data_IF_443141088822
#
_entry.id   IF_443141088822
#
_cell.length_a   1.000
_cell.length_b   1.000
_cell.length_c   1.000
_cell.angle_alpha   90.00
_cell.angle_beta   90.00
_cell.angle_gamma   90.00
#
_symmetry.space_group_name_H-M   'P 1'
#
loop_
_entity.id
_entity.type
_entity.pdbx_description
1 polymer ?
#
# COMPACT_ATOMS: atom_id res chain seq x y z
N UNK A 1 -16.19 6.27 -3.29
CA UNK A 1 -15.62 6.22 -2.14
C UNK A 1 -14.76 7.48 -1.30
N UNK A 2 -15.13 8.43 -0.55
CA UNK A 2 -14.50 9.29 0.12
C UNK A 2 -13.03 8.67 0.45
N UNK A 3 -12.61 7.63 1.06
CA UNK A 3 -11.37 7.57 1.23
C UNK A 3 -10.53 7.30 -0.33
N UNK A 4 -11.21 6.57 -1.13
CA UNK A 4 -10.12 6.42 -2.37
C UNK A 4 -10.00 7.76 -3.17
N UNK A 5 -10.92 8.52 -3.01
CA UNK A 5 -11.00 9.81 -3.80
C UNK A 5 -10.24 10.53 -3.43
N UNK A 6 -9.74 10.89 -1.64
CA UNK A 6 -9.31 11.69 -0.71
C UNK A 6 -7.83 11.38 -1.34
N UNK A 7 -7.26 9.82 -1.30
CA UNK A 7 -6.04 9.47 -1.94
C UNK A 7 -5.98 9.73 -2.76
N UNK A 8 -6.17 10.04 -3.69
CA UNK A 8 -6.02 10.26 -5.25
C UNK A 8 -5.47 11.62 -5.44
N UNK A 9 -5.55 12.25 -4.44
CA UNK A 9 -4.71 13.82 -4.31
C UNK A 9 -3.41 13.80 -4.49
N UNK A 10 -2.65 12.72 -4.34
CA UNK A 10 -1.19 12.21 -4.25
C UNK A 10 -1.10 11.43 -5.55
N UNK A 11 -0.22 11.59 -6.20
CA UNK A 11 0.05 10.79 -7.53
C UNK A 11 1.04 9.77 -6.79
N UNK A 12 1.23 8.42 -7.27
CA UNK A 12 1.53 7.13 -6.84
C UNK A 12 3.46 7.57 -6.73
N UNK A 13 4.15 8.58 -7.42
CA UNK A 13 5.38 9.06 -7.41
C UNK A 13 5.30 10.13 -5.93
N UNK A 14 4.52 10.86 -5.36
CA UNK A 14 4.21 11.69 -4.72
C UNK A 14 4.29 10.13 -3.36
N UNK A 15 3.08 9.43 -3.44
CA UNK A 15 2.94 8.63 -2.10
C UNK A 15 4.45 7.84 -2.00
N UNK A 16 5.11 7.34 -3.19
CA UNK A 16 6.41 6.90 -2.67
C UNK A 16 7.49 7.84 -2.14
N UNK A 17 7.38 9.10 -2.68
CA UNK A 17 8.37 9.85 -1.60
C UNK A 17 7.39 10.32 -0.18
N UNK A 18 6.69 10.60 0.48
CA UNK A 18 5.89 9.79 1.34
C UNK A 18 6.63 8.66 1.82
N UNK A 19 6.29 7.83 1.53
CA UNK A 19 7.24 6.21 2.01
C UNK A 19 8.50 6.54 2.11
N UNK A 20 9.33 7.25 1.31
CA UNK A 20 10.86 7.55 1.48
C UNK A 20 10.96 8.05 2.51
N UNK A 21 9.97 9.53 3.04
CA UNK A 21 10.46 9.81 4.45
C UNK A 21 10.23 8.96 5.88
N UNK A 22 10.02 7.70 5.45
CA UNK A 22 9.37 6.79 6.70
C UNK A 22 10.74 6.06 7.29
N UNK A 23 10.87 6.16 8.79
CA UNK A 23 12.06 4.79 8.84
C UNK A 23 11.86 3.99 8.16
N UNK A 24 13.58 2.73 7.57
CA UNK A 24 12.98 2.27 6.45
C UNK A 24 13.69 0.89 7.24
N UNK A 25 13.97 -0.39 7.16
CA UNK A 25 14.38 -1.78 7.55
C UNK A 25 15.56 -2.39 6.68
N UNK A 26 14.67 -2.20 5.17
CA UNK A 26 15.48 -3.48 4.39
C UNK A 26 15.98 -2.54 3.43
N UNK A 27 17.34 -2.48 2.51
CA UNK A 27 17.36 -2.12 1.43
C UNK A 27 16.59 -2.17 0.34
N UNK A 28 16.11 -3.67 0.47
CA UNK A 28 15.48 -3.79 -0.87
C UNK A 28 13.75 -3.09 -0.77
N UNK A 29 12.96 -2.90 0.60
CA UNK A 29 12.08 -2.08 0.47
C UNK A 29 12.05 -0.43 -0.15
N UNK A 30 13.81 0.00 0.31
CA UNK A 30 14.14 1.19 -0.02
C UNK A 30 14.18 1.02 -2.03
N UNK A 31 14.70 -0.09 -2.89
CA UNK A 31 14.86 -0.29 -4.27
C UNK A 31 13.09 -0.28 -4.45
N UNK A 32 12.33 -1.17 -3.66
CA UNK A 32 10.92 -1.17 -4.26
C UNK A 32 10.26 0.84 -4.54
N UNK A 33 10.23 1.07 -3.84
CA UNK A 33 9.76 2.48 -3.27
C UNK A 33 10.76 3.22 -4.48
N UNK A 34 11.61 3.08 -5.24
CA UNK A 34 12.37 3.63 -5.66
C UNK A 34 11.72 3.61 -7.04
N UNK A 35 11.78 2.11 -6.88
CA UNK A 35 10.97 1.49 -8.94
C UNK A 35 9.45 1.56 -8.92
N UNK A 36 8.56 2.14 -7.62
CA UNK A 36 7.25 2.27 -7.87
C UNK A 36 7.61 3.87 -8.42
N UNK A 37 8.20 5.05 -7.57
CA UNK A 37 8.80 6.41 -7.74
C UNK A 37 8.73 6.14 -9.45
N UNK A 38 9.58 5.89 -10.25
CA UNK A 38 10.27 5.54 -11.32
C UNK A 38 9.46 5.12 -12.76
N UNK A 39 8.55 4.07 -12.32
CA UNK A 39 8.21 3.02 -13.17
C UNK A 39 6.86 2.86 -14.01
N UNK A 40 6.93 3.38 -15.14
CA UNK A 40 5.76 3.69 -15.69
C UNK A 40 4.61 2.72 -15.86
N UNK A 41 3.44 2.67 -15.35
CA UNK A 41 2.75 1.48 -15.31
C UNK A 41 1.99 1.56 -16.32
N UNK A 42 2.19 2.16 -17.74
CA UNK A 42 1.04 2.64 -18.68
C UNK A 42 1.27 0.44 -19.39
N UNK A 43 -0.63 0.24 -19.66
CA UNK A 43 0.01 -0.85 -20.36
C UNK A 43 0.06 -2.23 -19.27
N UNK A 44 -0.03 -2.44 -18.28
CA UNK A 44 0.37 -3.10 -17.11
C UNK A 44 -0.53 -3.65 -16.47
N UNK A 45 -1.29 -4.80 -16.30
CA UNK A 45 -2.15 -4.81 -15.46
C UNK A 45 -2.04 -6.18 -15.13
N UNK A 46 -2.64 -7.23 -14.46
CA UNK A 46 -2.95 -8.43 -13.53
C UNK A 46 -2.84 -9.54 -14.49
N UNK A 47 -2.03 -10.24 -14.53
CA UNK A 47 -2.21 -11.67 -15.87
C UNK A 47 -4.00 -11.91 -15.75
N UNK A 48 -4.08 -12.78 -14.59
CA UNK A 48 -5.48 -13.87 -15.08
C UNK A 48 -6.50 -13.06 -13.38
N UNK A 49 -7.27 -12.41 -13.52
CA UNK A 49 -8.06 -11.75 -12.92
C UNK A 49 -8.85 -12.66 -11.86
N UNK A 50 -9.27 -13.75 -12.38
CA UNK A 50 -10.09 -15.06 -11.86
C UNK A 50 -8.81 -15.49 -10.79
N UNK A 51 -7.71 -15.15 -10.64
CA UNK A 51 -6.70 -15.83 -9.34
C UNK A 51 -6.77 -14.70 -8.82
N UNK A 52 -6.00 -13.35 -9.42
CA UNK A 52 -5.35 -12.30 -8.46
C UNK A 52 -6.65 -11.45 -7.80
N UNK A 53 -7.70 -11.39 -8.80
CA UNK A 53 -8.44 -10.24 -8.07
C UNK A 53 -9.04 -11.18 -6.09
N UNK A 54 -9.47 -12.08 -5.83
CA UNK A 54 -9.61 -12.64 -4.67
C UNK A 54 -8.79 -12.35 -3.85
N UNK A 55 -7.11 -12.51 -4.41
CA UNK A 55 -6.39 -12.51 -3.57
C UNK A 55 -5.71 -11.31 -2.80
N UNK A 56 -6.40 -10.20 -3.52
CA UNK A 56 -6.42 -8.57 -3.53
C UNK A 56 -7.16 -8.17 -2.64
N UNK A 57 -8.58 -9.14 -2.85
CA UNK A 57 -9.77 -8.76 -2.20
C UNK A 57 -9.20 -9.04 -0.78
N UNK A 58 -8.83 -10.07 -0.71
CA UNK A 58 -8.76 -10.67 0.86
C UNK A 58 -7.21 -9.61 1.43
N UNK A 59 -6.44 -9.05 1.13
CA UNK A 59 -5.70 -8.16 1.56
C UNK A 59 -6.27 -7.42 1.87
N UNK A 60 -7.01 -6.33 1.41
CA UNK A 60 -7.85 -5.15 1.57
C UNK A 60 -8.87 -5.39 2.68
N UNK A 61 -9.72 -6.72 2.90
CA UNK A 61 -10.48 -7.63 3.83
C UNK A 61 -9.48 -7.63 5.35
N UNK A 62 -7.77 -7.81 5.07
CA UNK A 62 -7.62 -8.02 6.83
C UNK A 62 -6.83 -6.64 6.67
N UNK A 63 -6.07 -5.54 5.70
CA UNK A 63 -6.28 -4.46 6.29
C UNK A 63 -7.01 -3.76 7.33
N UNK A 64 -8.35 -3.82 6.42
CA UNK A 64 -9.41 -3.48 6.74
C UNK A 64 -10.07 -4.11 8.69
N UNK A 65 -9.69 -5.08 8.40
CA UNK A 65 -9.98 -6.02 9.99
C UNK A 65 -8.96 -5.84 10.93
N UNK A 66 -7.34 -5.24 10.26
CA UNK A 66 -6.61 -4.94 11.38
C UNK A 66 -6.80 -3.72 11.74
N UNK A 67 -7.55 -2.59 10.93
CA UNK A 67 -7.57 -1.11 11.58
C UNK A 67 -9.01 -0.98 12.02
N UNK A 68 -10.12 -1.46 12.00
CA UNK A 68 -11.29 -1.01 12.36
C UNK A 68 -11.32 -1.05 13.85
N UNK A 69 -11.13 -2.20 14.39
CA UNK A 69 -10.64 -2.23 16.11
C UNK A 69 -10.18 -1.17 16.77
N UNK A 70 -8.84 -0.47 16.22
CA UNK A 70 -8.20 0.22 16.19
C UNK A 70 -8.59 1.85 16.47
N UNK A 71 -9.84 2.25 15.53
CA UNK A 71 -10.77 2.96 14.90
C UNK A 71 -11.51 3.31 16.26
N UNK A 72 -12.39 2.44 17.03
CA UNK A 72 -13.31 2.04 17.93
C UNK A 72 -12.75 2.85 19.01
N UNK A 73 -11.43 2.52 19.58
CA UNK A 73 -10.49 3.28 20.83
C UNK A 73 -10.18 4.74 20.16
N UNK A 74 -10.17 4.96 19.02
CA UNK A 74 -9.69 6.32 18.73
C UNK A 74 -10.34 7.53 17.95
N UNK A 75 -11.33 6.63 17.46
CA UNK A 75 -12.44 7.20 16.68
C UNK A 75 -12.01 7.95 15.62
N UNK A 76 -10.80 7.43 14.96
CA UNK A 76 -10.43 7.91 13.80
C UNK A 76 -10.60 6.54 12.37
N UNK A 77 -12.22 6.81 12.56
CA UNK A 77 -12.74 5.87 11.45
C UNK A 77 -12.48 6.25 10.29
N UNK A 78 -12.43 7.47 9.40
CA UNK A 78 -12.20 7.78 8.44
C UNK A 78 -10.68 7.65 7.79
N UNK A 79 -9.74 8.17 8.77
CA UNK A 79 -8.52 8.18 9.03
C UNK A 79 -7.93 6.74 8.75
N UNK A 80 -8.68 5.78 9.73
CA UNK A 80 -8.16 4.56 9.68
C UNK A 80 -8.11 3.81 8.59
N UNK A 81 -9.60 3.71 7.78
CA UNK A 81 -10.41 3.14 7.00
C UNK A 81 -9.32 3.92 5.68
N UNK A 82 -8.96 4.83 5.24
CA UNK A 82 -8.23 5.36 4.40
C UNK A 82 -6.51 5.03 4.26
N UNK A 83 -6.32 4.40 5.72
CA UNK A 83 -4.58 4.16 5.91
C UNK A 83 -5.07 2.58 5.35
N UNK A 84 -6.07 1.91 5.43
CA UNK A 84 -6.35 0.29 4.75
C UNK A 84 -6.13 0.57 3.57
N UNK A 85 -7.12 1.20 2.96
CA UNK A 85 -6.97 1.82 1.46
C UNK A 85 -5.93 1.79 1.00
N UNK A 86 -5.23 2.47 1.42
CA UNK A 86 -3.88 3.36 0.99
C UNK A 86 -3.05 2.21 1.11
N UNK A 87 -3.02 1.16 1.97
CA UNK A 87 -1.90 -0.07 2.37
C UNK A 87 -2.27 -0.98 1.24
N UNK A 88 -3.71 -1.11 1.15
CA UNK A 88 -3.74 -2.42 0.36
C UNK A 88 -3.58 -1.54 -1.25
N UNK A 89 -3.77 -0.50 -1.43
CA UNK A 89 -3.34 -0.04 -2.93
C UNK A 89 -1.86 0.24 -3.15
N UNK A 90 -0.84 0.64 -2.30
CA UNK A 90 0.53 0.67 -2.54
C UNK A 90 0.51 -1.30 -2.27
N UNK A 91 0.31 -1.81 -2.02
CA UNK A 91 0.85 -3.22 -2.27
C UNK A 91 0.38 -3.87 -3.79
N UNK A 92 -0.85 -3.18 -4.29
CA UNK A 92 -1.30 -3.86 -5.28
C UNK A 92 -0.35 -3.20 -6.53
N UNK A 93 -0.09 -1.68 -6.24
CA UNK A 93 0.66 -0.77 -6.65
C UNK A 93 2.40 -1.44 -7.47
N UNK A 94 2.77 -1.78 -6.28
CA UNK A 94 3.93 -2.90 -6.03
C UNK A 94 4.46 -3.99 -7.01
N UNK A 95 2.74 -4.80 -6.86
CA UNK A 95 3.19 -5.89 -7.56
C UNK A 95 2.92 -5.72 -8.57
N UNK A 96 2.72 -4.75 -9.77
CA UNK A 96 2.04 -4.18 -10.83
C UNK A 96 3.82 -3.97 -11.64
N UNK A 97 4.13 -2.97 -10.52
CA UNK A 97 5.70 -2.54 -10.57
C UNK A 97 6.46 -3.89 -10.93
N UNK A 98 6.51 -5.07 -10.41
CA UNK A 98 6.74 -6.29 -10.02
C UNK A 98 6.90 -7.22 -11.74
N UNK A 99 5.52 -6.73 -11.63
CA UNK A 99 5.02 -7.33 -13.40
C UNK A 99 5.68 -6.64 -14.55
N UNK A 100 5.71 -5.29 -14.62
CA UNK A 100 6.47 -4.45 -15.39
C UNK A 100 7.99 -4.40 -15.55
N UNK A 101 8.50 -4.90 -14.60
CA UNK A 101 10.02 -5.31 -14.61
C UNK A 101 10.64 -6.40 -14.94
N UNK A 102 9.69 -7.52 -14.45
CA UNK A 102 10.21 -9.01 -14.51
C UNK A 102 9.14 -9.63 -15.44
N UNK A 103 8.14 -9.04 -16.28
CA UNK A 103 7.60 -9.60 -17.17
C UNK A 103 6.50 -10.63 -16.78
N UNK A 104 6.30 -11.10 -15.62
CA UNK A 104 5.50 -12.50 -14.79
C UNK A 104 5.42 -12.17 -13.96
N UNK A 105 4.26 -12.77 -12.57
CA UNK A 105 4.34 -13.00 -11.32
C UNK A 105 3.85 -14.02 -10.77
N UNK A 106 3.84 -14.46 -9.79
CA UNK A 106 3.44 -15.47 -9.09
C UNK A 106 2.85 -15.06 -8.01
N UNK A 107 1.99 -16.04 -7.32
CA UNK A 107 1.45 -15.32 -5.77
C UNK A 107 2.60 -15.18 -4.74
N UNK A 108 3.85 -15.89 -4.65
CA UNK A 108 5.26 -15.82 -3.76
C UNK A 108 5.68 -14.24 -4.02
N UNK A 109 5.54 -13.80 -4.88
CA UNK A 109 5.62 -12.49 -5.12
C UNK A 109 4.73 -11.46 -4.03
N UNK A 110 3.24 -11.84 -4.05
CA UNK A 110 2.31 -11.16 -3.69
C UNK A 110 2.55 -11.35 -2.35
N UNK A 111 2.86 -12.92 -1.77
CA UNK A 111 3.07 -12.68 -0.25
C UNK A 111 4.79 -12.17 0.22
N UNK A 112 5.70 -11.74 -0.64
CA UNK A 112 6.85 -11.12 -0.09
C UNK A 112 6.60 -9.61 -0.22
N UNK A 113 6.04 -9.27 -1.22
CA UNK A 113 5.82 -7.59 -1.10
C UNK A 113 4.80 -7.43 0.20
N UNK A 114 4.01 -8.45 0.26
CA UNK A 114 2.97 -7.84 1.35
C UNK A 114 3.24 -7.91 3.10
N UNK A 115 4.21 -9.16 3.13
CA UNK A 115 5.08 -9.56 4.28
C UNK A 115 6.30 -8.27 4.48
N UNK A 116 7.00 -7.55 3.27
CA UNK A 116 7.87 -6.33 4.02
C UNK A 116 7.16 -5.28 3.80
N UNK A 117 5.41 -4.94 3.37
CA UNK A 117 5.25 -4.04 3.83
C UNK A 117 4.46 -3.92 5.40
N UNK A 118 3.99 -5.14 5.61
CA UNK A 118 3.86 -5.43 6.96
C UNK A 118 5.37 -5.13 7.91
N UNK A 119 6.24 -5.53 7.33
CA UNK A 119 7.75 -5.24 8.53
C UNK A 119 7.57 -3.92 8.56
N UNK A 120 7.32 -3.39 7.27
CA UNK A 120 8.31 -1.70 7.24
C UNK A 120 7.46 -0.57 7.79
N UNK A 121 5.88 -1.16 7.46
CA UNK A 121 4.92 -0.51 7.64
C UNK A 121 3.97 -0.18 8.86
N UNK A 122 3.42 -1.52 8.64
CA UNK A 122 2.36 -1.60 9.48
C UNK A 122 2.60 -2.21 10.92
N UNK A 123 3.67 -2.88 11.23
CA UNK A 123 4.26 -2.63 12.33
C UNK A 123 5.25 -2.02 13.39
N UNK A 124 5.38 -1.01 12.55
CA UNK A 124 5.82 0.69 12.99
C UNK A 124 4.80 1.51 13.30
N UNK A 125 4.36 1.26 14.81
CA UNK A 125 3.51 2.61 15.18
C UNK A 125 4.40 4.11 14.69
N UNK A 126 4.92 4.19 14.63
CA UNK A 126 5.81 5.55 14.33
C UNK A 126 5.23 5.64 12.70
N UNK A 127 5.90 4.97 11.95
CA UNK A 127 5.55 5.06 10.29
C UNK A 127 3.74 4.63 10.62
N UNK A 128 3.06 4.31 11.47
CA UNK A 128 1.59 4.11 10.94
C UNK A 128 1.25 5.94 11.21
N UNK A 129 1.73 6.48 12.30
CA UNK A 129 1.05 7.77 12.98
C UNK A 129 1.59 8.86 12.00
N UNK A 130 2.55 8.87 11.61
CA UNK A 130 3.06 9.33 10.13
C UNK A 130 1.82 9.34 9.17
N UNK A 131 1.89 8.14 8.29
CA UNK A 131 0.89 7.96 7.31
C UNK A 131 -0.76 8.37 8.07
N UNK A 132 -0.62 8.44 9.15
CA UNK A 132 -2.29 8.59 9.46
C UNK A 132 -2.52 10.07 9.38
N UNK A 133 -1.23 10.90 9.85
CA UNK A 133 -1.42 12.34 10.17
C UNK A 133 -1.12 12.90 8.20
N UNK A 134 -0.57 12.46 7.32
CA UNK A 134 -0.42 12.72 5.87
C UNK A 134 -1.86 12.49 5.53
N UNK A 135 -2.39 11.48 5.68
CA UNK A 135 -4.19 11.08 4.87
C UNK A 135 -4.95 12.43 5.83
N UNK A 136 -4.65 12.57 6.74
CA UNK A 136 -5.84 13.80 7.42
C UNK A 136 -5.58 15.01 6.75
N UNK A 137 -4.25 15.32 6.25
CA UNK A 137 -3.81 16.43 5.21
C UNK A 137 -4.87 16.83 4.49
N UNK A 138 -4.97 15.24 3.90
CA UNK A 138 -5.83 15.34 2.28
C UNK A 138 -6.92 14.54 2.54
N UNK A 139 -7.80 14.48 3.65
CA UNK A 139 -9.00 14.10 3.89
C UNK A 139 -9.82 15.88 4.18
#
# INVERSE_FOLDING_TARGET
>A
QTAGRTLSHHSWAEWAEIYLELERLEPSWTDRLLELKETDLTGISLPDAMVWEPALEQLLVYFLYRQMPLALDDGEYEGRAAFAVLSFAMIRRLLLVHIALHGSVVLADLIEIARQYSAEIEYSDENVEILLYRIQKVL
#
